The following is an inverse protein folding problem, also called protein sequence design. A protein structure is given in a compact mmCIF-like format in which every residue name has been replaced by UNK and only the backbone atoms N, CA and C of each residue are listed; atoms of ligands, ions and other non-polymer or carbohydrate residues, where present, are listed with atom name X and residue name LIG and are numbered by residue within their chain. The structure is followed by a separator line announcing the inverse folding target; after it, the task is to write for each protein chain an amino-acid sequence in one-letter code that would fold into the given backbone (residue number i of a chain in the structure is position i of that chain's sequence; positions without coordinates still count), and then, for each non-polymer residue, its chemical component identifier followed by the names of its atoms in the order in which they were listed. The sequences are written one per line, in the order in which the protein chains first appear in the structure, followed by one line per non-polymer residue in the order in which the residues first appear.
data_IF_706322580965
#
_entry.id   IF_706322580965
#
_cell.length_a   1.000
_cell.length_b   1.000
_cell.length_c   1.000
_cell.angle_alpha   90.00
_cell.angle_beta   90.00
_cell.angle_gamma   90.00
#
_symmetry.space_group_name_H-M   'P 1'
#
loop_
_entity.id
_entity.type
_entity.pdbx_description
1 polymer ?
#
# COMPACT_ATOMS: atom_id res chain seq x y z
N UNK A 1 -6.84 3.96 -25.53
CA UNK A 1 -6.84 3.77 -24.11
C UNK A 1 -6.21 5.27 -23.78
N UNK A 2 -7.26 6.17 -23.22
CA UNK A 2 -7.18 7.53 -22.86
C UNK A 2 -6.71 7.21 -21.43
N UNK A 3 -5.54 8.11 -21.40
CA UNK A 3 -4.78 8.25 -20.08
C UNK A 3 -5.12 9.85 -19.76
N UNK A 4 -6.17 10.22 -18.87
CA UNK A 4 -6.53 11.44 -18.68
C UNK A 4 -5.76 11.45 -17.05
N UNK A 5 -4.31 12.50 -17.69
CA UNK A 5 -3.57 13.12 -16.28
C UNK A 5 -3.72 13.97 -15.40
N UNK A 6 -4.57 13.34 -14.33
CA UNK A 6 -5.29 14.35 -13.26
C UNK A 6 -4.49 14.71 -11.96
N UNK A 7 -2.88 14.74 -12.55
CA UNK A 7 -1.62 15.33 -11.61
C UNK A 7 -2.02 16.90 -11.20
N UNK A 8 -2.94 17.68 -11.96
CA UNK A 8 -3.09 19.18 -11.65
C UNK A 8 -4.59 19.09 -10.15
N UNK A 9 -4.97 18.01 -9.72
CA UNK A 9 -6.06 17.77 -9.29
C UNK A 9 -5.29 17.27 -7.66
N UNK A 10 -4.52 17.66 -7.49
CA UNK A 10 -3.53 16.84 -5.83
C UNK A 10 -4.57 17.06 -5.07
N UNK A 11 -5.39 16.67 -4.66
CA UNK A 11 -5.73 16.82 -2.79
C UNK A 11 -4.96 15.75 -3.22
N UNK A 12 -3.88 15.28 -1.60
CA UNK A 12 -2.89 15.17 -1.31
C UNK A 12 -3.64 13.33 -1.05
N UNK A 13 -2.96 12.73 -1.65
CA UNK A 13 -3.54 11.30 -1.78
C UNK A 13 -3.77 10.79 -0.62
N UNK A 14 -5.51 10.39 -0.06
CA UNK A 14 -5.60 10.07 1.40
C UNK A 14 -5.61 8.50 1.47
N UNK A 15 -4.63 7.83 2.36
CA UNK A 15 -4.80 6.29 2.20
C UNK A 15 -6.00 5.76 2.87
N UNK A 16 -6.56 4.69 2.84
CA UNK A 16 -7.63 4.12 3.13
C UNK A 16 -7.65 2.29 3.59
N UNK A 17 -7.95 1.99 4.29
CA UNK A 17 -8.57 -0.11 4.44
C UNK A 17 -8.61 -0.56 3.19
N UNK A 18 -7.75 -1.41 2.88
CA UNK A 18 -8.35 -1.84 1.69
C UNK A 18 -7.52 -1.25 0.19
N UNK A 19 -6.83 0.05 0.16
CA UNK A 19 -6.45 0.69 -1.09
C UNK A 19 -5.07 -0.54 -1.39
N UNK A 20 -5.02 -0.84 -2.75
CA UNK A 20 -3.45 -0.98 -3.37
C UNK A 20 -2.64 0.14 -3.54
N UNK A 21 -1.48 0.01 -3.05
CA UNK A 21 -0.42 0.70 -3.57
C UNK A 21 0.69 0.62 -4.17
N UNK A 22 1.47 0.98 -4.86
CA UNK A 22 2.63 0.78 -5.26
C UNK A 22 3.75 1.86 -5.27
N UNK A 23 4.89 1.00 -5.40
CA UNK A 23 5.96 1.95 -5.32
C UNK A 23 7.11 2.29 -6.90
N UNK A 24 7.78 2.71 -6.91
CA UNK A 24 8.94 3.05 -8.08
C UNK A 24 9.43 2.10 -8.90
N UNK A 25 9.97 0.94 -7.91
CA UNK A 25 10.36 -0.83 -7.60
C UNK A 25 9.35 -1.69 -8.49
N UNK A 26 8.05 -0.96 -8.97
CA UNK A 26 6.98 -2.22 -9.23
C UNK A 26 6.65 -2.96 -7.86
N UNK A 27 6.60 -2.73 -6.69
CA UNK A 27 6.51 -3.52 -5.36
C UNK A 27 4.72 -2.95 -5.34
N UNK A 28 4.29 -4.19 -5.04
CA UNK A 28 2.33 -3.91 -4.70
C UNK A 28 2.46 -3.84 -2.97
N UNK A 29 1.48 -3.59 -2.22
CA UNK A 29 1.04 -3.53 -0.86
C UNK A 29 -0.51 -3.56 -1.25
N UNK A 30 -1.26 -3.88 -0.26
CA UNK A 30 -2.14 -3.29 0.49
C UNK A 30 -2.32 -3.45 1.49
N UNK A 31 -3.40 -2.24 1.95
CA UNK A 31 -3.23 -1.45 3.76
C UNK A 31 -4.51 -2.23 3.87
N UNK A 32 -3.92 -3.11 5.09
CA UNK A 32 -4.27 -4.25 6.36
C UNK A 32 -4.32 -3.94 7.12
N UNK A 33 -5.26 -4.09 8.15
CA UNK A 33 -4.76 -4.02 9.63
C UNK A 33 -4.00 -5.90 9.83
N UNK A 34 -2.91 -5.82 11.16
CA UNK A 34 -2.25 -7.19 11.30
C UNK A 34 -2.86 -7.53 12.47
N UNK A 35 -2.63 -8.47 13.24
CA UNK A 35 -3.32 -9.66 14.29
C UNK A 35 -3.39 -8.10 15.59
N UNK A 36 -2.84 -7.57 15.26
CA UNK A 36 -2.43 -6.50 17.01
C UNK A 36 -3.80 -5.45 16.66
N UNK A 37 -4.59 -5.57 15.59
CA UNK A 37 -5.15 -4.09 15.02
C UNK A 37 -4.33 -2.90 14.67
N UNK A 38 -3.12 -2.99 13.96
CA UNK A 38 -1.83 -2.01 13.73
C UNK A 38 -2.51 -1.99 12.37
N UNK A 39 -2.27 -0.67 11.30
CA UNK A 39 -2.41 -0.77 9.81
C UNK A 39 -0.89 -1.24 9.41
N UNK A 40 -0.78 -2.12 8.57
CA UNK A 40 0.28 -2.15 7.74
C UNK A 40 -0.26 -2.15 6.02
N UNK A 41 1.08 -2.44 5.36
CA UNK A 41 1.36 -2.24 4.20
C UNK A 41 1.31 -3.78 3.48
N UNK A 42 0.30 -4.74 3.38
CA UNK A 42 0.99 -6.40 3.17
C UNK A 42 1.37 -6.39 1.87
N UNK A 43 2.57 -7.16 1.95
CA UNK A 43 3.06 -7.91 0.23
C UNK A 43 2.30 -8.29 -0.36
N UNK A 44 1.78 -7.57 -1.29
CA UNK A 44 1.25 -8.32 -2.64
C UNK A 44 1.88 -8.65 -3.80
N UNK A 45 2.93 -8.24 -3.65
CA UNK A 45 3.65 -8.33 -4.79
C UNK A 45 4.24 -10.28 -5.15
N UNK A 46 3.52 -10.52 -6.63
CA UNK A 46 3.86 -11.81 -6.88
C UNK A 46 5.07 -12.15 -6.95
N UNK A 47 5.57 -13.06 -5.27
CA UNK A 47 6.78 -13.48 -5.39
C UNK A 47 6.98 -15.13 -4.48
N UNK A 48 7.56 -15.76 -4.97
CA UNK A 48 7.66 -17.02 -4.01
C UNK A 48 7.31 -17.02 -2.70
N UNK A 49 8.43 -16.31 -1.78
CA UNK A 49 8.47 -16.37 -0.63
C UNK A 49 7.82 -15.81 0.63
N UNK A 50 7.00 -14.63 0.66
CA UNK A 50 6.77 -14.07 1.79
C UNK A 50 5.26 -13.54 1.41
N UNK A 51 4.91 -13.35 0.24
CA UNK A 51 3.69 -12.56 0.27
C UNK A 51 1.90 -12.72 1.12
N UNK A 52 1.46 -12.46 0.90
CA UNK A 52 0.05 -12.11 1.86
C UNK A 52 0.11 -12.72 2.99
N UNK A 53 1.30 -11.96 4.13
CA UNK A 53 1.65 -11.76 5.44
C UNK A 53 1.34 -10.74 6.09
N UNK A 54 0.51 -10.53 7.05
CA UNK A 54 0.72 -9.32 8.21
C UNK A 54 1.84 -9.18 9.04
N UNK A 55 2.74 -10.01 9.72
CA UNK A 55 3.47 -9.84 10.26
C UNK A 55 5.38 -9.01 9.82
N UNK A 56 6.19 -8.89 10.37
CA UNK A 56 6.89 -7.77 9.73
C UNK A 56 7.71 -8.72 9.10
N UNK A 57 7.66 -10.21 8.51
CA UNK A 57 8.44 -10.39 7.09
C UNK A 57 7.64 -10.00 5.69
N UNK A 58 6.15 -10.25 6.01
CA UNK A 58 5.15 -9.53 4.79
C UNK A 58 5.05 -8.44 4.72
N UNK A 59 5.22 -7.74 5.48
CA UNK A 59 4.84 -5.96 5.17
C UNK A 59 6.24 -5.06 4.90
N UNK A 60 5.60 -4.36 3.79
CA UNK A 60 6.58 -3.12 3.68
C UNK A 60 6.49 -2.52 4.78
N UNK A 61 8.15 -1.88 5.47
CA UNK A 61 8.25 -1.13 6.53
C UNK A 61 7.83 -1.57 7.89
N UNK A 62 6.75 -0.96 8.34
CA UNK A 62 6.13 -1.54 10.07
C UNK A 62 4.98 -1.37 10.19
N UNK A 63 3.95 -1.63 10.70
CA UNK A 63 2.96 -1.49 11.37
C UNK A 63 2.82 -0.29 12.33
N UNK A 64 1.56 0.11 12.01
CA UNK A 64 1.11 1.80 12.93
C UNK A 64 -0.32 1.13 13.30
N UNK A 65 -0.32 2.17 14.49
CA UNK A 65 -1.40 2.50 15.00
C UNK A 65 -3.01 3.04 14.56
N UNK A 66 -2.05 4.12 13.60
CA UNK A 66 -3.10 4.73 12.49
C UNK A 66 -2.53 4.95 10.94
N UNK A 67 -3.44 5.31 9.83
CA UNK A 67 -3.15 5.47 8.66
C UNK A 67 -2.24 6.58 8.43
N UNK A 68 -1.98 7.71 8.76
CA UNK A 68 -1.55 8.94 8.33
C UNK A 68 -0.03 8.74 9.33
N UNK A 69 0.25 8.03 10.20
CA UNK A 69 1.37 7.60 10.71
C UNK A 69 1.80 6.39 9.61
N UNK A 70 1.08 5.11 9.03
CA UNK A 70 1.83 4.41 8.11
C UNK A 70 2.07 4.95 6.95
N UNK A 71 1.29 6.38 6.22
CA UNK A 71 1.58 6.65 4.83
C UNK A 71 2.23 7.48 5.23
N UNK A 72 2.70 8.30 5.95
CA UNK A 72 3.94 9.29 6.02
C UNK A 72 5.15 8.97 6.93
N UNK A 73 4.91 7.65 6.68
CA UNK A 73 6.50 6.68 7.33
C UNK A 73 7.67 7.07 6.18
N UNK A 74 8.46 7.47 6.71
CA UNK A 74 9.94 7.60 5.80
C UNK A 74 10.12 6.71 4.93
N UNK A 75 10.29 5.46 5.16
CA UNK A 75 10.89 4.53 4.10
C UNK A 75 9.59 3.95 3.07
N UNK A 76 8.26 4.36 3.45
CA UNK A 76 7.10 4.55 2.48
C UNK A 76 7.49 6.15 1.64
N UNK A 77 7.90 7.04 2.62
CA UNK A 77 7.37 8.10 1.50
C UNK A 77 8.67 8.32 0.52
N UNK A 78 9.99 7.84 0.95
CA UNK A 78 11.59 7.96 0.58
C UNK A 78 10.87 6.57 -0.90
N UNK A 79 10.50 5.93 -0.36
CA UNK A 79 9.75 4.55 -1.67
C UNK A 79 9.12 4.89 -2.60
N UNK A 80 8.16 6.51 -2.95
CA UNK A 80 7.70 6.89 -3.26
C UNK A 80 5.95 6.08 -3.46
N UNK A 81 5.47 5.26 -2.41
CA UNK A 81 4.22 4.80 -2.68
C UNK A 81 3.06 5.72 -2.99
N UNK A 82 2.38 5.62 -3.73
CA UNK A 82 1.06 6.04 -4.24
C UNK A 82 0.06 4.78 -4.48
N UNK A 83 -1.45 5.67 -4.39
CA UNK A 83 -2.67 4.42 -4.98
C UNK A 83 -2.34 4.09 -6.05
N UNK A 84 -2.71 2.98 -6.32
CA UNK A 84 -3.32 2.47 -8.07
C UNK A 84 -4.96 2.03 -7.84
N UNK A 85 -5.74 1.91 -8.72
CA UNK A 85 -6.78 1.43 -9.08
C UNK A 85 -7.47 0.09 -9.45
N UNK A 86 -7.42 -0.27 -8.43
CA UNK A 86 -7.50 -1.88 -8.28
C UNK A 86 -8.98 -2.11 -8.09
N UNK A 87 -9.21 -3.65 -8.43
CA UNK A 87 -10.41 -3.88 -8.43
C UNK A 87 -10.95 -5.73 -8.33
N UNK A 88 -11.19 -5.88 -6.52
CA UNK A 88 -11.09 -7.70 -6.68
C UNK A 88 -12.06 -8.22 -7.55
N UNK A 89 -11.80 -8.85 -8.61
CA UNK A 89 -12.91 -10.14 -9.21
C UNK A 89 -12.75 -11.54 -8.36
N UNK A 90 -14.31 -11.57 -8.27
CA UNK A 90 -14.54 -12.89 -7.47
C UNK A 90 -15.26 -13.60 -8.59
N UNK A 91 -14.97 -14.48 -9.20
CA UNK A 91 -15.82 -15.84 -9.86
C UNK A 91 -16.45 -16.93 -9.16
#
# INVERSE_FOLDING_TARGET
MEIIDKTKDKKEEQWQLGDVVKNSNDNFGLIVKDNNGNYCLMDITPNDNNTYRTDNTGIWGCAKTTLPELQHRRSLVDDTWHKVNAKLVIE
#
